data_IF_257747778250
#
_entry.id   IF_257747778250
#
_cell.length_a   1.000
_cell.length_b   1.000
_cell.length_c   1.000
_cell.angle_alpha   90.00
_cell.angle_beta   90.00
_cell.angle_gamma   90.00
#
_symmetry.space_group_name_H-M   'P 1'
#
loop_
_entity.id
_entity.type
_entity.pdbx_description
1 polymer ?
#
# COMPACT_ATOMS: atom_id res chain seq x y z
N UNK A 1 -5.89 -24.03 -1.11
CA UNK A 1 -5.11 -22.68 -0.78
C UNK A 1 -3.83 -22.85 -0.95
N UNK A 2 -3.60 -22.10 -1.87
CA UNK A 2 -2.09 -21.97 -2.08
C UNK A 2 -0.97 -21.17 -0.63
N UNK A 3 -0.55 -21.31 0.23
CA UNK A 3 0.86 -20.61 0.42
C UNK A 3 2.18 -19.59 -0.13
N UNK A 4 2.04 -17.99 -0.04
CA UNK A 4 2.48 -17.58 -0.62
C UNK A 4 4.47 -18.36 -0.92
N UNK A 5 5.07 -18.17 -2.00
CA UNK A 5 6.38 -18.82 -1.95
C UNK A 5 6.72 -17.51 -1.34
N UNK A 6 8.49 -17.32 -1.27
CA UNK A 6 9.28 -16.55 -0.37
C UNK A 6 9.21 -15.45 -1.20
N UNK A 7 9.28 -15.65 -3.11
CA UNK A 7 9.18 -14.66 -3.99
C UNK A 7 8.23 -13.53 -4.01
N UNK A 8 7.34 -14.46 -3.45
CA UNK A 8 5.25 -13.63 -3.49
C UNK A 8 5.49 -12.58 -2.70
N UNK A 9 5.79 -13.16 -1.13
CA UNK A 9 6.30 -12.45 -0.10
C UNK A 9 7.31 -11.74 -0.21
N UNK A 10 8.23 -11.30 -0.35
CA UNK A 10 9.34 -10.33 -0.85
C UNK A 10 8.94 -9.29 -1.68
N UNK A 11 7.98 -9.94 -2.45
CA UNK A 11 7.32 -8.59 -3.96
C UNK A 11 6.44 -8.00 -3.23
N UNK A 12 5.26 -8.93 -2.14
CA UNK A 12 4.47 -8.50 -1.32
C UNK A 12 4.81 -7.05 -0.27
N UNK A 13 6.26 -7.07 0.06
CA UNK A 13 6.85 -6.70 1.27
C UNK A 13 7.19 -5.12 0.27
N UNK A 14 8.19 -5.12 -0.45
CA UNK A 14 8.59 -4.53 -1.77
C UNK A 14 7.05 -3.43 -2.06
N UNK A 15 5.90 -4.11 -2.32
CA UNK A 15 4.69 -3.43 -2.79
C UNK A 15 4.50 -2.44 -1.81
N UNK A 16 4.25 -2.93 -0.60
CA UNK A 16 4.28 -2.03 0.63
C UNK A 16 5.05 -1.25 0.84
N UNK A 17 6.00 -0.92 1.18
CA UNK A 17 6.79 -0.18 1.24
C UNK A 17 6.83 0.68 -0.32
N UNK A 18 6.60 0.37 -1.18
CA UNK A 18 6.54 1.61 -2.42
C UNK A 18 5.31 2.46 -1.98
N UNK A 19 3.98 1.81 -1.88
CA UNK A 19 2.70 2.62 -1.60
C UNK A 19 2.97 3.39 -0.23
N UNK A 20 3.29 2.98 0.54
CA UNK A 20 4.08 3.79 1.65
C UNK A 20 4.82 5.11 1.39
N UNK A 21 5.60 4.83 1.04
CA UNK A 21 6.58 5.88 -0.30
C UNK A 21 5.52 6.42 -0.53
N UNK A 22 4.90 6.59 -1.78
CA UNK A 22 3.88 7.19 -2.28
C UNK A 22 3.14 7.83 -1.73
N UNK A 23 2.41 7.76 -1.04
CA UNK A 23 1.04 8.41 0.20
C UNK A 23 2.16 9.58 1.00
N UNK A 24 3.76 9.17 1.67
CA UNK A 24 4.12 10.43 2.03
C UNK A 24 4.69 11.22 0.98
N UNK A 25 5.14 11.21 -0.36
CA UNK A 25 5.12 11.60 -1.00
C UNK A 25 3.95 12.76 -1.86
N UNK A 26 2.80 11.90 -2.24
CA UNK A 26 2.03 13.05 -2.22
C UNK A 26 1.14 13.66 -1.27
N UNK A 27 1.41 13.47 -0.09
CA UNK A 27 0.89 13.94 1.42
C UNK A 27 1.84 15.22 1.09
N UNK A 28 3.34 15.32 0.91
CA UNK A 28 3.88 16.57 0.90
C UNK A 28 3.76 17.44 -0.57
N UNK A 29 3.57 16.57 -1.39
CA UNK A 29 3.15 17.72 -2.79
C UNK A 29 2.00 18.13 -2.34
N UNK A 30 0.53 17.83 -1.74
CA UNK A 30 -0.65 18.71 -1.29
C UNK A 30 -0.44 19.42 -0.18
N UNK A 31 0.41 19.06 1.20
CA UNK A 31 0.94 20.43 2.10
C UNK A 31 2.12 21.30 1.67
N UNK A 32 2.99 21.56 0.76
CA UNK A 32 3.32 21.94 -0.02
C UNK A 32 2.62 23.08 -1.33
N UNK A 33 1.60 22.79 -1.15
CA UNK A 33 0.63 24.06 -1.56
C UNK A 33 0.65 24.69 -2.72
N UNK A 34 1.87 24.52 -3.56
CA UNK A 34 2.04 25.25 -4.48
C UNK A 34 1.40 25.10 -6.07
N UNK A 35 0.28 24.26 -6.13
CA UNK A 35 -0.29 24.15 -7.00
C UNK A 35 -1.80 23.20 -6.76
N UNK A 36 -2.72 24.36 -6.68
CA UNK A 36 -4.11 24.00 -6.23
C UNK A 36 -4.45 23.70 -7.24
N UNK A 37 -4.22 23.80 -8.30
CA UNK A 37 -4.59 23.17 -9.59
C UNK A 37 -5.00 21.58 -9.37
N UNK A 38 -3.97 21.10 -9.46
CA UNK A 38 -3.46 20.01 -9.06
C UNK A 38 -4.10 19.31 -7.95
N UNK A 39 -4.15 19.85 -7.11
CA UNK A 39 -5.21 19.31 -4.97
C UNK A 39 -5.90 17.91 -5.32
N UNK A 40 -7.20 18.31 -6.37
CA UNK A 40 -8.18 17.41 -6.68
C UNK A 40 -7.74 16.25 -6.93
N UNK A 41 -6.86 16.13 -7.88
CA UNK A 41 -6.11 14.86 -8.89
C UNK A 41 -4.79 14.23 -7.58
N UNK A 42 -3.93 15.27 -7.00
CA UNK A 42 -3.42 14.58 -5.78
C UNK A 42 -3.79 13.97 -4.61
N UNK A 43 -5.21 14.77 -4.03
CA UNK A 43 -5.98 14.11 -3.44
C UNK A 43 -6.34 12.59 -3.44
N UNK A 44 -7.04 12.42 -5.00
CA UNK A 44 -7.65 11.11 -5.44
C UNK A 44 -6.56 10.77 -5.61
N UNK A 45 -5.21 10.66 -5.86
CA UNK A 45 -3.66 9.72 -6.10
C UNK A 45 -3.77 9.15 -4.03
N UNK A 46 -3.68 10.02 -3.39
CA UNK A 46 -3.31 9.84 -1.70
C UNK A 46 -4.67 8.69 -1.66
N UNK A 47 -5.75 8.93 -2.28
CA UNK A 47 -6.36 8.13 -1.94
C UNK A 47 -7.15 6.77 -2.17
N UNK A 48 -6.17 6.17 -3.39
CA UNK A 48 -5.77 5.33 -4.52
C UNK A 48 -4.65 4.77 -3.35
N UNK A 49 -3.79 5.68 -3.04
CA UNK A 49 -2.92 4.80 -2.67
C UNK A 49 -2.85 4.34 -1.27
N UNK A 50 -4.03 5.00 -0.57
CA UNK A 50 -4.48 4.18 1.14
C UNK A 50 -4.53 3.04 0.56
N UNK A 51 -5.83 3.12 -0.54
CA UNK A 51 -6.38 1.46 -0.61
C UNK A 51 -5.70 0.53 -0.91
N UNK A 52 -4.89 0.80 -1.75
CA UNK A 52 -3.78 -0.05 -2.36
C UNK A 52 -3.51 -0.63 -0.83
N UNK A 53 -2.45 0.17 -0.09
CA UNK A 53 -1.83 -0.49 1.29
C UNK A 53 -2.81 -1.05 1.97
N UNK A 54 -4.12 -1.11 2.06
CA UNK A 54 -4.62 -1.87 2.72
C UNK A 54 -5.15 -3.14 2.35
N UNK A 55 -5.51 -3.12 0.69
CA UNK A 55 -5.16 -4.35 0.31
C UNK A 55 -4.47 -5.12 0.41
N UNK A 56 -2.71 -4.58 0.36
CA UNK A 56 -1.76 -5.51 0.11
C UNK A 56 -1.67 -5.93 2.16
N UNK A 57 -2.01 -4.81 2.90
CA UNK A 57 -1.83 -5.44 4.39
C UNK A 57 -2.55 -6.55 4.35
N UNK A 58 -3.81 -6.53 4.11
CA UNK A 58 -5.05 -8.11 4.18
C UNK A 58 -4.34 -9.05 3.37
N UNK A 59 -3.92 -8.80 2.02
CA UNK A 59 -3.51 -9.78 1.44
C UNK A 59 -2.31 -10.46 2.76
N UNK A 60 -1.33 -10.02 3.29
CA UNK A 60 -0.54 -10.18 4.14
C UNK A 60 -1.10 -11.26 5.11
N UNK A 61 -2.16 -10.31 5.60
CA UNK A 61 -3.32 -10.75 7.15
C UNK A 61 -3.53 -12.27 7.10
N UNK A 62 -4.13 -11.94 5.66
CA UNK A 62 -4.61 -13.43 5.00
C UNK A 62 -3.61 -14.66 5.13
N UNK A 63 -2.47 -14.51 4.38
CA UNK A 63 -1.72 -15.20 4.46
C UNK A 63 -0.49 -15.95 5.54
N UNK A 64 -0.31 -14.62 6.27
CA UNK A 64 0.21 -15.10 7.63
C UNK A 64 -1.24 -15.47 8.75
N UNK A 65 -1.92 -15.34 8.52
CA UNK A 65 -3.26 -15.63 9.62
C UNK A 65 -3.54 -16.80 9.67
N UNK A 66 -3.72 -17.46 8.25
CA UNK A 66 -4.01 -18.96 8.12
C UNK A 66 -2.99 -19.81 8.92
N UNK A 67 -1.28 -19.49 8.51
CA UNK A 67 -0.44 -20.11 8.72
C UNK A 67 -0.64 -20.59 10.49
N UNK A 68 -0.94 -19.76 11.07
CA UNK A 68 -1.27 -19.54 12.44
C UNK A 68 -2.83 -21.07 12.38
N UNK A 69 -3.55 -21.07 12.12
CA UNK A 69 -4.41 -21.82 12.14
C UNK A 69 -3.88 -23.89 11.60
N UNK A 70 -2.91 -23.73 10.99
CA UNK A 70 -2.67 -24.90 10.47
C UNK A 70 -2.04 -25.72 11.50
N UNK A 71 -1.27 -25.13 12.37
CA UNK A 71 -0.26 -26.03 13.55
C UNK A 71 -0.96 -26.37 14.49
#
# INVERSE_FOLDING_TARGET
MEQLTQEELLKLEELLELEALSIKKTQAAINEGNETEWEPLLTEALTMHKQHLQQLIDQLRNHSGQARMQH
#
